data_IF_938002759795
#
_entry.id   IF_938002759795
#
_cell.length_a   1.000
_cell.length_b   1.000
_cell.length_c   1.000
_cell.angle_alpha   90.00
_cell.angle_beta   90.00
_cell.angle_gamma   90.00
#
_symmetry.space_group_name_H-M   'P 1'
#
loop_
_entity.id
_entity.type
_entity.pdbx_description
1 polymer ?
#
# COMPACT_ATOMS: atom_id res chain seq x y z
N UNK A 1 -2.76 28.95 -3.46
CA UNK A 1 -2.13 27.77 -4.73
C UNK A 1 -1.95 28.99 -5.91
N UNK A 2 -2.60 29.25 -6.63
CA UNK A 2 -2.65 30.13 -7.76
C UNK A 2 -1.66 31.47 -7.80
N UNK A 3 -2.12 32.34 -6.89
CA UNK A 3 -1.29 33.34 -6.49
C UNK A 3 0.04 33.03 -6.05
N UNK A 4 0.41 32.12 -5.44
CA UNK A 4 1.64 31.54 -5.18
C UNK A 4 2.51 30.96 -6.30
N UNK A 5 2.12 30.47 -7.45
CA UNK A 5 2.89 30.18 -8.41
C UNK A 5 2.79 31.03 -9.43
N UNK A 6 2.35 32.55 -9.54
CA UNK A 6 2.42 33.52 -10.33
C UNK A 6 3.32 34.14 -10.00
N UNK A 7 4.38 33.87 -9.49
CA UNK A 7 5.48 34.81 -9.53
C UNK A 7 5.52 35.55 -8.79
N UNK A 8 5.08 36.11 -7.40
CA UNK A 8 5.31 36.59 -6.66
C UNK A 8 6.24 36.79 -5.24
N UNK A 9 6.65 37.97 -4.99
CA UNK A 9 7.69 37.75 -3.60
C UNK A 9 6.59 37.52 -2.93
N UNK A 10 6.61 35.87 -1.99
CA UNK A 10 5.84 35.68 -1.03
C UNK A 10 6.31 35.76 0.63
N UNK A 11 5.81 36.72 1.40
CA UNK A 11 6.30 35.98 3.01
C UNK A 11 6.36 34.83 3.49
N UNK A 12 6.91 34.22 4.48
CA UNK A 12 6.67 32.91 4.71
C UNK A 12 5.67 33.34 5.53
N UNK A 13 5.15 33.79 6.27
CA UNK A 13 3.35 34.25 6.88
C UNK A 13 2.33 33.96 5.55
N UNK A 14 2.84 34.36 4.67
CA UNK A 14 1.47 34.20 3.37
C UNK A 14 1.15 32.97 2.82
N UNK A 15 3.06 32.44 2.75
CA UNK A 15 3.34 31.16 2.69
C UNK A 15 2.22 30.00 3.19
N UNK A 16 2.50 30.01 4.46
CA UNK A 16 2.12 29.52 6.17
C UNK A 16 0.14 29.83 5.72
N UNK A 17 -0.51 30.85 5.89
CA UNK A 17 -1.76 31.09 5.59
C UNK A 17 -2.47 30.70 4.20
N UNK A 18 -1.60 30.79 3.31
CA UNK A 18 -2.37 29.95 1.95
C UNK A 18 -2.06 28.51 1.99
N UNK A 19 -1.54 27.57 2.45
CA UNK A 19 -1.26 26.30 3.16
C UNK A 19 -2.19 26.32 3.81
N UNK A 20 -2.80 26.84 4.79
CA UNK A 20 -3.51 26.55 5.88
C UNK A 20 -4.92 26.46 5.39
N UNK A 21 -5.41 27.89 4.49
CA UNK A 21 -6.69 28.02 3.80
C UNK A 21 -6.40 26.61 2.42
N UNK A 22 -5.60 25.88 2.11
CA UNK A 22 -6.02 24.65 1.09
C UNK A 22 -6.26 23.89 2.04
N UNK A 23 -5.77 23.59 3.28
CA UNK A 23 -5.71 22.02 3.94
C UNK A 23 -7.23 22.01 4.56
N UNK A 24 -8.06 23.19 5.29
CA UNK A 24 -9.02 23.27 5.44
C UNK A 24 -10.02 23.58 4.53
N UNK A 25 -10.21 23.89 3.64
CA UNK A 25 -10.98 24.01 2.49
C UNK A 25 -11.07 22.54 1.56
N UNK A 26 -9.96 21.78 1.66
CA UNK A 26 -9.43 20.65 0.98
C UNK A 26 -10.48 19.30 1.59
N UNK A 27 -10.88 19.66 2.97
CA UNK A 27 -11.95 18.59 3.85
C UNK A 27 -10.68 17.05 3.92
N UNK A 28 -9.83 17.18 3.87
CA UNK A 28 -8.75 16.37 4.15
C UNK A 28 -8.94 15.35 5.37
N UNK A 29 -9.98 14.87 5.45
CA UNK A 29 -10.33 14.28 6.92
C UNK A 29 -9.90 14.36 8.27
N UNK A 30 -9.57 15.65 8.37
CA UNK A 30 -9.46 16.07 9.81
C UNK A 30 -10.67 17.58 10.18
N UNK A 31 -10.66 17.49 11.65
CA UNK A 31 -11.69 18.84 12.22
C UNK A 31 -10.87 20.17 11.96
N UNK A 32 -11.48 21.55 12.13
CA UNK A 32 -10.58 22.15 12.19
C UNK A 32 -9.84 22.79 13.48
N UNK A 33 -9.32 21.68 14.55
CA UNK A 33 -8.68 21.36 15.71
C UNK A 33 -7.62 20.72 14.86
N UNK A 34 -7.48 19.93 13.82
CA UNK A 34 -6.16 19.47 13.00
C UNK A 34 -5.37 20.07 12.08
N UNK A 35 -5.95 21.54 11.64
CA UNK A 35 -4.56 22.20 11.15
C UNK A 35 -4.14 23.69 12.33
N UNK A 36 -2.82 23.77 12.67
CA UNK A 36 -2.31 25.00 13.81
C UNK A 36 -1.09 25.27 13.14
N UNK A 37 -1.07 26.60 13.26
CA UNK A 37 -0.15 27.49 12.75
C UNK A 37 0.33 28.02 13.90
N UNK A 38 2.19 28.56 13.76
CA UNK A 38 2.63 28.79 15.25
C UNK A 38 2.52 27.84 16.21
N UNK A 39 2.12 26.92 16.26
CA UNK A 39 2.26 25.70 17.33
C UNK A 39 3.39 25.68 18.03
N UNK A 40 3.20 26.25 19.73
CA UNK A 40 4.10 25.99 20.22
C UNK A 40 4.72 24.77 21.21
N UNK A 41 5.93 24.32 21.36
CA UNK A 41 6.70 23.72 21.41
C UNK A 41 6.34 22.47 22.33
N UNK A 42 5.89 23.17 23.27
CA UNK A 42 4.93 22.69 24.73
C UNK A 42 6.39 21.80 25.36
N UNK A 43 7.72 21.74 24.98
CA UNK A 43 9.02 21.51 25.56
C UNK A 43 9.30 22.25 26.75
N UNK A 44 8.67 23.74 26.72
CA UNK A 44 9.21 25.20 28.01
C UNK A 44 10.13 25.81 26.90
N UNK A 45 10.61 25.62 25.60
CA UNK A 45 11.54 26.46 24.35
C UNK A 45 10.28 27.72 24.11
N UNK A 46 10.99 28.16 23.34
CA UNK A 46 10.10 29.29 22.46
C UNK A 46 9.70 29.60 21.29
N UNK A 47 10.19 28.03 20.71
CA UNK A 47 10.27 27.69 19.43
C UNK A 47 9.11 27.84 18.93
N UNK A 48 8.17 27.21 18.22
CA UNK A 48 6.71 27.11 17.49
C UNK A 48 7.55 26.49 15.97
N UNK A 49 6.42 25.30 15.80
CA UNK A 49 6.32 24.76 14.19
C UNK A 49 5.32 26.06 13.42
N UNK A 50 6.01 26.03 12.56
CA UNK A 50 5.08 27.14 11.75
C UNK A 50 3.49 26.49 11.19
N UNK A 51 3.65 25.39 10.92
CA UNK A 51 2.19 23.90 10.68
C UNK A 51 1.66 22.89 10.87
N UNK A 52 1.60 23.13 11.80
CA UNK A 52 1.09 20.81 12.38
C UNK A 52 -0.20 20.94 11.77
N UNK A 53 -0.06 19.71 11.03
CA UNK A 53 -1.20 19.17 10.05
C UNK A 53 -1.19 17.82 10.41
N UNK A 54 -2.06 16.94 11.08
CA UNK A 54 -2.08 15.74 11.88
C UNK A 54 -0.71 15.12 12.56
N UNK A 55 -0.51 13.86 11.79
CA UNK A 55 0.74 13.59 11.77
C UNK A 55 2.06 14.05 11.10
N UNK A 56 1.93 15.21 10.81
CA UNK A 56 2.93 16.25 10.08
C UNK A 56 3.26 17.25 10.73
N UNK A 57 4.61 18.31 10.44
CA UNK A 57 5.02 19.66 10.83
C UNK A 57 5.80 19.91 9.78
N UNK A 58 5.03 20.75 9.02
CA UNK A 58 5.43 21.69 7.80
C UNK A 58 6.17 22.84 7.90
N UNK A 59 7.49 23.18 7.71
CA UNK A 59 8.29 24.41 7.91
C UNK A 59 8.27 25.03 6.87
N UNK A 60 7.99 26.43 6.73
CA UNK A 60 7.82 27.00 5.80
C UNK A 60 9.31 27.91 5.77
N UNK A 61 9.77 28.29 4.17
CA UNK A 61 10.82 28.69 3.99
C UNK A 61 10.58 29.72 2.94
N UNK A 62 11.46 31.32 2.90
CA UNK A 62 11.04 32.15 1.53
C UNK A 62 11.37 31.52 0.24
N UNK A 63 12.17 30.60 -0.23
CA UNK A 63 12.94 30.57 -0.89
C UNK A 63 14.13 28.86 -0.17
N UNK A 64 13.17 27.88 -0.98
CA UNK A 64 14.85 26.75 -0.63
C UNK A 64 15.82 26.85 -1.85
N UNK A 65 15.64 27.48 -2.35
CA UNK A 65 16.97 27.29 -3.14
C UNK A 65 18.03 28.30 -2.70
N UNK A 66 17.81 29.11 -1.57
CA UNK A 66 18.25 30.17 -1.28
C UNK A 66 18.81 29.93 0.29
N UNK A 67 18.23 28.96 1.23
CA UNK A 67 17.92 28.73 2.95
C UNK A 67 19.07 27.68 2.59
N UNK A 68 19.66 27.83 4.11
CA UNK A 68 20.63 27.10 4.69
C UNK A 68 20.08 25.57 4.83
N UNK A 69 19.82 24.62 4.30
CA UNK A 69 18.91 23.48 4.29
C UNK A 69 19.60 22.48 5.25
N UNK A 70 20.90 22.66 5.37
CA UNK A 70 21.18 21.84 6.50
C UNK A 70 20.46 22.19 7.72
N UNK A 71 20.62 23.75 8.31
CA UNK A 71 20.23 24.22 9.27
C UNK A 71 18.56 24.24 9.75
N UNK A 72 17.98 24.07 8.52
CA UNK A 72 16.60 23.85 8.39
C UNK A 72 16.69 22.27 8.59
N UNK A 73 17.30 21.23 8.24
CA UNK A 73 16.85 20.05 8.54
C UNK A 73 17.04 19.45 10.25
N UNK A 74 17.67 20.31 10.92
CA UNK A 74 18.17 19.75 12.01
C UNK A 74 17.34 20.68 12.72
N UNK A 75 16.86 21.94 12.21
CA UNK A 75 15.66 22.39 13.06
C UNK A 75 14.16 21.73 12.73
N UNK A 76 14.17 21.60 11.85
CA UNK A 76 12.83 20.46 11.96
C UNK A 76 13.23 19.05 12.42
N UNK A 77 14.25 18.05 11.97
CA UNK A 77 14.24 17.00 13.16
C UNK A 77 14.14 17.29 14.53
N UNK A 78 14.26 18.38 15.34
CA UNK A 78 14.60 18.74 16.31
C UNK A 78 12.92 18.62 17.09
N UNK A 79 12.03 19.36 15.81
CA UNK A 79 10.47 19.39 15.95
C UNK A 79 9.45 17.89 15.99
N UNK A 80 10.45 17.27 14.74
CA UNK A 80 9.74 15.94 14.23
C UNK A 80 10.44 14.92 15.76
N UNK A 81 11.16 14.89 16.16
CA UNK A 81 11.63 14.31 17.54
C UNK A 81 10.69 14.36 18.35
N UNK A 82 10.65 15.63 18.90
CA UNK A 82 10.03 15.56 20.23
C UNK A 82 8.64 15.87 20.33
N UNK A 83 8.00 16.25 19.15
CA UNK A 83 6.30 15.76 18.89
C UNK A 83 6.30 14.07 18.77
N UNK A 84 6.92 13.05 17.69
CA UNK A 84 6.83 12.10 17.68
C UNK A 84 6.85 11.12 19.35
N UNK A 85 8.37 11.91 20.18
CA UNK A 85 8.16 11.34 21.70
C UNK A 85 6.96 11.86 22.52
N UNK A 86 6.30 12.79 22.63
CA UNK A 86 5.75 13.49 23.31
C UNK A 86 4.03 12.73 22.68
N UNK A 87 3.90 12.23 21.38
CA UNK A 87 2.57 11.94 20.86
C UNK A 87 2.24 10.21 21.07
N UNK A 88 3.57 9.60 21.11
CA UNK A 88 4.26 8.21 21.12
C UNK A 88 4.01 7.53 19.90
N UNK A 89 3.90 8.52 18.97
CA UNK A 89 3.29 7.91 17.67
C UNK A 89 4.64 8.42 16.58
N UNK A 90 5.06 8.56 15.04
CA UNK A 90 5.93 8.74 14.47
C UNK A 90 4.98 10.28 14.00
N UNK A 91 6.15 11.45 13.93
CA UNK A 91 5.47 12.57 12.57
C UNK A 91 6.37 12.71 11.80
N UNK A 92 6.17 12.88 10.41
CA UNK A 92 6.19 12.70 9.41
C UNK A 92 6.90 14.85 9.29
N UNK A 93 8.48 14.72 8.78
CA UNK A 93 8.57 15.99 8.40
C UNK A 93 8.53 16.86 6.68
N UNK A 94 7.71 18.17 7.12
CA UNK A 94 7.80 18.88 5.19
C UNK A 94 8.70 20.18 5.50
N UNK A 95 9.38 20.54 4.54
CA UNK A 95 9.71 21.93 4.54
C UNK A 95 9.66 22.03 2.78
N UNK A 96 9.00 23.33 2.93
CA UNK A 96 8.40 23.84 1.55
C UNK A 96 8.84 25.49 1.43
N UNK A 97 8.69 26.15 -0.24
CA UNK A 97 8.62 27.30 0.02
C UNK A 97 7.06 27.61 -0.53
N UNK A 98 6.34 26.56 -0.77
CA UNK A 98 5.11 26.63 -1.32
C UNK A 98 4.83 26.29 -2.96
N UNK A 99 5.99 26.00 -3.42
CA UNK A 99 6.06 25.52 -4.85
C UNK A 99 7.25 24.53 -4.80
N UNK A 100 8.04 23.99 -4.09
CA UNK A 100 8.79 23.02 -4.01
C UNK A 100 7.93 22.49 -2.87
N UNK A 101 8.02 21.27 -2.25
CA UNK A 101 7.77 20.67 -1.50
C UNK A 101 8.62 18.53 -1.20
N UNK A 102 9.04 18.87 -0.06
CA UNK A 102 10.06 17.83 0.65
C UNK A 102 9.65 16.94 1.70
N UNK A 103 9.61 15.76 1.69
CA UNK A 103 9.11 15.29 2.87
C UNK A 103 9.95 14.43 3.79
N UNK A 104 10.14 14.60 4.23
CA UNK A 104 11.34 13.72 5.75
C UNK A 104 10.02 12.65 6.58
N UNK A 105 11.19 11.57 7.03
CA UNK A 105 10.60 11.01 7.76
C UNK A 105 12.30 10.77 8.75
N UNK A 106 11.74 10.80 10.30
CA UNK A 106 13.04 10.59 10.68
C UNK A 106 13.33 8.77 11.45
N UNK A 107 14.45 8.51 11.16
CA UNK A 107 15.24 7.62 11.14
C UNK A 107 16.62 7.57 11.92
N UNK A 108 16.33 6.87 12.83
CA UNK A 108 17.86 7.06 13.94
C UNK A 108 17.88 8.48 13.96
N UNK A 109 17.22 9.11 14.88
CA UNK A 109 17.12 10.80 15.15
C UNK A 109 17.86 11.68 13.57
N UNK A 110 17.98 10.59 12.59
CA UNK A 110 18.00 11.48 11.43
C UNK A 110 17.26 11.98 10.55
N UNK A 111 17.06 12.80 9.61
CA UNK A 111 16.16 13.22 8.79
C UNK A 111 16.53 12.72 7.86
N UNK A 112 15.24 11.95 7.11
CA UNK A 112 15.76 10.93 6.02
C UNK A 112 14.88 11.89 4.49
N UNK A 113 15.42 11.99 4.17
CA UNK A 113 14.61 12.31 2.67
C UNK A 113 13.96 11.48 1.91
N UNK A 114 12.51 11.32 1.75
CA UNK A 114 11.61 10.51 1.58
C UNK A 114 11.02 10.79 0.13
N UNK A 115 9.87 11.91 -0.06
CA UNK A 115 9.43 12.18 -1.27
C UNK A 115 9.13 13.75 -1.33
N UNK A 116 9.35 13.85 -2.86
CA UNK A 116 9.30 15.53 -3.32
C UNK A 116 8.08 15.86 -4.33
N UNK A 117 7.73 16.52 -4.23
CA UNK A 117 6.77 17.27 -5.40
C UNK A 117 7.21 19.12 -5.94
N UNK A 118 7.13 18.84 -6.69
CA UNK A 118 7.07 20.38 -7.51
C UNK A 118 5.66 20.98 -8.12
N UNK A 119 4.98 21.69 -7.82
CA UNK A 119 4.16 22.72 -7.88
C UNK A 119 4.46 23.52 -9.33
N UNK A 120 4.31 23.27 -10.04
CA UNK A 120 4.60 23.93 -11.89
C UNK A 120 3.25 24.17 -12.48
N UNK A 121 1.71 23.99 -12.65
CA UNK A 121 0.77 23.80 -12.84
C UNK A 121 0.07 24.52 -11.96
N UNK A 122 -0.54 25.81 -12.15
CA UNK A 122 -1.81 26.23 -10.74
C UNK A 122 -2.87 26.05 -10.78
N UNK A 123 -3.23 25.18 -12.43
CA UNK A 123 -4.95 24.57 -12.02
C UNK A 123 -4.90 23.30 -11.67
N UNK A 124 -3.26 22.62 -12.01
CA UNK A 124 -3.71 21.17 -10.89
C UNK A 124 -3.54 21.43 -9.59
N UNK A 125 -2.11 22.34 -9.54
CA UNK A 125 -1.39 22.17 -8.21
C UNK A 125 -2.36 21.58 -7.11
N UNK A 126 -3.58 22.55 -6.94
CA UNK A 126 -4.27 22.32 -5.63
C UNK A 126 -4.79 20.40 -5.32
N UNK A 127 -4.88 20.12 -6.30
CA UNK A 127 -5.54 18.54 -6.40
C UNK A 127 -4.42 18.02 -5.83
N UNK A 128 -2.97 17.90 -6.86
CA UNK A 128 -1.69 17.37 -6.59
C UNK A 128 -1.07 16.88 -5.40
N UNK A 129 -1.30 18.76 -4.82
CA UNK A 129 -0.70 18.67 -3.19
C UNK A 129 -1.73 18.32 -2.47
N UNK A 130 -2.55 18.17 -2.59
CA UNK A 130 -4.12 17.42 -1.83
C UNK A 130 -3.54 15.67 -1.67
N UNK A 131 -3.45 15.27 -2.96
CA UNK A 131 -3.44 14.04 -3.15
C UNK A 131 -2.08 13.35 -2.44
N UNK A 132 -1.04 14.29 -2.36
CA UNK A 132 0.10 14.06 -2.05
C UNK A 132 0.43 13.77 -0.50
N UNK A 133 -0.35 14.77 0.59
CA UNK A 133 -0.13 15.15 1.27
C UNK A 133 -1.07 14.15 2.36
N UNK A 134 -2.74 13.80 1.69
CA UNK A 134 -3.61 12.39 1.64
C UNK A 134 -2.76 11.17 1.68
N UNK A 135 -2.17 10.81 1.16
CA UNK A 135 -0.78 9.44 0.45
C UNK A 135 -0.47 9.63 1.38
N UNK A 136 0.69 10.69 2.16
CA UNK A 136 1.95 10.72 3.05
C UNK A 136 1.27 10.31 4.57
N UNK A 137 0.34 10.86 4.77
CA UNK A 137 -0.54 11.10 5.79
C UNK A 137 -1.85 9.81 6.42
N UNK A 138 -2.06 9.42 4.97
CA UNK A 138 -3.46 8.36 5.70
C UNK A 138 -5.05 8.95 6.14
N UNK A 139 -5.21 10.13 5.36
CA UNK A 139 -6.10 10.96 5.95
C UNK A 139 -7.46 10.36 5.58
N UNK A 140 -6.92 10.35 3.96
CA UNK A 140 -9.20 10.13 3.15
C UNK A 140 -9.60 8.66 3.31
N UNK A 141 -10.82 8.25 3.55
CA UNK A 141 -11.59 7.59 4.30
C UNK A 141 -12.47 6.75 2.58
N UNK A 142 -13.09 5.87 2.72
CA UNK A 142 -13.37 5.18 1.58
C UNK A 142 -13.52 5.44 0.35
N UNK A 143 -12.03 5.03 0.19
CA UNK A 143 -11.27 5.61 -1.04
C UNK A 143 -11.57 4.02 -2.15
N UNK A 144 -12.49 4.50 -3.21
CA UNK A 144 -12.67 3.16 -4.25
C UNK A 144 -11.26 2.59 -4.64
N UNK A 145 -10.89 1.72 -4.75
CA UNK A 145 -10.10 0.97 -5.67
C UNK A 145 -9.78 0.90 -7.06
N UNK A 146 -9.75 2.39 -7.70
CA UNK A 146 -9.84 2.59 -9.35
C UNK A 146 -8.10 2.45 -9.04
N UNK A 147 -8.06 1.92 -10.63
CA UNK A 147 -6.41 2.12 -10.58
C UNK A 147 -5.49 3.18 -10.52
N UNK A 148 -6.01 4.48 -10.92
CA UNK A 148 -5.42 6.20 -10.63
C UNK A 148 -5.57 6.02 -9.16
N UNK A 149 -6.24 5.41 -7.97
CA UNK A 149 -6.32 6.12 -6.75
C UNK A 149 -5.18 4.80 -5.72
N UNK A 150 -4.86 3.95 -6.47
CA UNK A 150 -4.31 2.68 -6.36
C UNK A 150 -2.32 3.22 -6.46
N UNK A 151 -2.53 3.97 -7.81
CA UNK A 151 -1.31 4.46 -8.32
C UNK A 151 -0.58 5.82 -7.73
N UNK A 152 -1.87 6.38 -7.25
CA UNK A 152 -1.55 7.91 -6.41
C UNK A 152 -0.97 7.84 -4.80
N UNK A 153 -1.43 6.57 -4.10
CA UNK A 153 -1.55 6.19 -2.91
C UNK A 153 -1.15 5.08 -1.89
N UNK A 154 -0.88 4.21 -3.17
CA UNK A 154 0.20 2.94 -2.63
C UNK A 154 1.47 2.65 -3.95
N UNK A 155 1.55 3.34 -4.98
CA UNK A 155 2.39 2.81 -6.29
C UNK A 155 3.34 3.79 -5.70
N UNK A 156 5.30 3.06 -6.61
CA UNK A 156 6.26 3.62 -6.28
C UNK A 156 6.43 5.12 -5.91
N UNK A 157 5.83 5.49 -7.07
CA UNK A 157 5.85 7.31 -6.69
C UNK A 157 5.26 8.38 -5.52
N UNK A 158 4.22 7.15 -5.16
CA UNK A 158 3.27 7.65 -4.14
C UNK A 158 4.18 8.20 -3.13
N UNK A 159 4.00 9.02 -1.93
CA UNK A 159 4.75 9.12 -0.81
C UNK A 159 4.87 8.26 0.55
N UNK A 160 3.19 7.55 0.38
CA UNK A 160 2.90 6.77 1.26
C UNK A 160 3.99 5.38 0.88
N UNK A 161 4.28 4.67 -0.09
CA UNK A 161 5.21 3.72 -0.36
C UNK A 161 6.39 4.32 -0.08
N UNK A 162 6.84 5.27 -0.51
CA UNK A 162 8.45 5.88 -0.48
C UNK A 162 8.46 5.84 1.33
N UNK A 163 7.67 6.33 2.10
CA UNK A 163 8.00 6.18 3.62
C UNK A 163 8.28 4.75 3.78
N UNK A 164 7.15 3.76 3.59
CA UNK A 164 7.12 2.26 3.49
C UNK A 164 8.15 1.67 3.25
N UNK A 165 8.94 1.66 2.35
CA UNK A 165 10.24 1.28 1.62
C UNK A 165 11.43 1.98 2.40
N UNK A 166 11.71 2.99 2.83
CA UNK A 166 12.85 3.46 3.68
C UNK A 166 12.51 3.24 5.35
N UNK A 167 11.66 3.01 5.78
CA UNK A 167 11.27 2.13 6.73
C UNK A 167 11.33 0.58 6.86
N UNK A 168 11.23 -0.34 5.93
CA UNK A 168 11.33 -1.08 5.92
C UNK A 168 12.92 -1.45 5.27
N UNK A 169 13.20 -0.78 4.85
CA UNK A 169 14.75 -0.64 4.66
C UNK A 169 15.29 -0.93 5.94
N UNK A 170 15.05 0.23 6.73
CA UNK A 170 15.66 0.39 8.28
C UNK A 170 15.40 -0.63 8.94
N UNK A 171 14.80 -1.56 9.34
CA UNK A 171 14.30 -2.12 9.46
C UNK A 171 14.94 -3.81 9.28
N UNK A 172 15.17 -4.15 8.04
CA UNK A 172 15.82 -4.64 7.43
C UNK A 172 17.38 -4.98 7.51
N UNK A 173 18.25 -3.64 7.31
CA UNK A 173 19.46 -2.97 7.65
C UNK A 173 19.63 -3.63 9.03
N UNK A 174 19.03 -2.83 10.40
CA UNK A 174 19.07 -3.26 11.50
C UNK A 174 19.32 -4.87 12.43
N UNK A 175 18.25 -6.00 11.61
CA UNK A 175 17.93 -6.84 11.60
C UNK A 175 18.95 -7.84 10.31
N UNK A 176 20.11 -7.31 9.88
CA UNK A 176 20.69 -8.11 8.65
C UNK A 176 21.61 -9.01 9.56
N UNK A 177 21.83 -9.05 10.67
CA UNK A 177 22.41 -9.78 11.02
C UNK A 177 21.61 -11.33 12.28
N UNK A 178 20.55 -10.96 12.14
CA UNK A 178 19.32 -11.95 12.19
C UNK A 178 19.30 -12.90 11.41
N UNK A 179 19.57 -14.73 12.37
CA UNK A 179 19.52 -15.68 11.67
C UNK A 179 18.35 -15.86 10.91
N UNK A 180 17.39 -15.59 11.12
CA UNK A 180 15.79 -15.88 10.94
C UNK A 180 15.61 -14.72 9.72
N UNK A 181 16.27 -13.52 9.69
CA UNK A 181 16.03 -12.87 8.49
C UNK A 181 16.78 -13.37 6.88
N UNK A 182 17.97 -13.52 7.57
CA UNK A 182 18.74 -14.35 6.51
C UNK A 182 18.36 -15.39 6.08
N UNK A 183 18.01 -15.84 6.71
CA UNK A 183 17.19 -17.55 6.54
C UNK A 183 16.03 -17.40 5.36
N UNK A 184 14.99 -16.15 5.46
CA UNK A 184 13.93 -15.78 5.17
C UNK A 184 14.53 -15.12 3.83
N UNK A 185 15.54 -14.69 3.89
CA UNK A 185 15.77 -13.90 2.79
C UNK A 185 16.71 -14.83 1.28
N UNK A 186 17.49 -15.48 2.26
CA UNK A 186 17.97 -17.29 1.21
C UNK A 186 16.72 -17.98 0.43
N UNK A 187 15.64 -18.46 1.35
CA UNK A 187 14.91 -18.95 1.20
C UNK A 187 14.11 -18.41 -0.54
N UNK A 188 13.70 -17.27 -0.40
CA UNK A 188 13.57 -16.24 -1.44
C UNK A 188 14.19 -16.09 -2.53
N UNK A 189 15.41 -16.10 -2.38
CA UNK A 189 16.36 -15.38 -3.28
C UNK A 189 16.41 -16.86 -4.58
N UNK A 190 16.65 -18.21 -3.36
CA UNK A 190 16.66 -19.39 -3.66
C UNK A 190 15.56 -19.80 -4.60
N UNK A 191 14.41 -19.52 -3.93
CA UNK A 191 12.64 -19.99 -5.00
C UNK A 191 12.95 -18.91 -6.50
N UNK A 192 13.38 -17.59 -6.76
CA UNK A 192 13.46 -16.99 -7.46
C UNK A 192 14.99 -17.01 -8.33
N UNK A 193 15.82 -17.65 -8.16
CA UNK A 193 16.83 -17.97 -8.96
C UNK A 193 16.49 -19.49 -9.27
N UNK A 194 15.44 -20.16 -8.90
CA UNK A 194 15.49 -21.49 -9.36
C UNK A 194 14.22 -20.99 -10.67
N UNK A 195 13.33 -19.84 -10.56
CA UNK A 195 11.96 -19.93 -11.82
C UNK A 195 12.93 -18.60 -12.62
N UNK A 196 14.23 -17.12 -12.55
CA UNK A 196 14.40 -17.06 -13.29
C UNK A 196 16.34 -17.12 -14.09
N UNK A 197 16.81 -17.99 -13.28
CA UNK A 197 18.01 -19.07 -13.68
C UNK A 197 19.02 -18.02 -13.01
N UNK A 198 19.95 -18.76 -13.88
CA UNK A 198 21.40 -17.49 -12.71
C UNK A 198 21.46 -16.44 -13.01
N UNK A 199 21.38 -15.69 -13.93
CA UNK A 199 21.06 -14.12 -14.17
C UNK A 199 19.81 -13.39 -13.27
N UNK A 200 19.19 -13.81 -11.81
CA UNK A 200 18.67 -13.63 -11.51
C UNK A 200 19.95 -12.92 -9.94
N UNK A 201 19.58 -11.46 -10.08
CA UNK A 201 20.40 -10.84 -8.89
C UNK A 201 19.53 -10.88 -7.56
N UNK A 202 20.39 -11.44 -6.76
CA UNK A 202 19.67 -11.29 -5.18
C UNK A 202 19.64 -9.78 -4.54
N UNK A 203 18.65 -8.91 -4.98
CA UNK A 203 18.78 -7.61 -4.48
C UNK A 203 18.34 -7.08 -3.47
N UNK A 204 18.49 -6.10 -2.64
CA UNK A 204 18.29 -5.60 -0.97
C UNK A 204 16.98 -4.78 -1.85
N UNK A 205 16.99 -3.96 -2.54
CA UNK A 205 15.83 -3.29 -2.78
C UNK A 205 14.35 -3.94 -3.59
N UNK A 206 14.88 -4.91 -4.34
CA UNK A 206 13.65 -5.91 -4.71
C UNK A 206 13.01 -7.21 -3.46
N UNK A 207 13.96 -7.85 -2.48
CA UNK A 207 13.06 -8.01 -1.67
C UNK A 207 12.62 -7.27 -0.43
N UNK A 208 12.78 -5.99 -0.61
CA UNK A 208 11.81 -5.18 0.13
C UNK A 208 10.28 -4.69 -0.44
N UNK A 209 10.85 -4.70 -1.60
CA UNK A 209 9.57 -4.41 -2.88
C UNK A 209 8.66 -5.52 -2.91
N UNK A 210 8.86 -6.62 -3.10
CA UNK A 210 8.35 -7.62 -2.13
C UNK A 210 7.68 -8.03 -1.27
N UNK A 211 8.85 -7.37 0.04
CA UNK A 211 7.86 -7.60 1.40
C UNK A 211 7.06 -6.93 1.57
N UNK A 212 7.05 -5.71 1.01
CA UNK A 212 5.67 -4.26 0.77
C UNK A 212 4.83 -4.50 0.31
N UNK A 213 4.96 -5.27 -1.28
CA UNK A 213 3.81 -5.85 -1.89
C UNK A 213 2.87 -6.80 -1.10
N UNK A 214 3.63 -8.27 -0.78
CA UNK A 214 3.01 -9.14 -0.51
C UNK A 214 2.36 -9.12 0.93
N UNK A 215 2.96 -8.49 1.98
CA UNK A 215 1.98 -7.75 3.12
C UNK A 215 0.93 -6.85 2.68
N UNK A 216 0.98 -6.09 1.63
CA UNK A 216 0.17 -5.27 0.94
C UNK A 216 -1.16 -6.15 0.70
N UNK A 217 -1.25 -7.86 -0.13
CA UNK A 217 -1.31 -8.16 -0.09
C UNK A 217 -2.24 -8.90 0.74
N UNK A 218 -2.03 -9.02 1.65
CA UNK A 218 -2.60 -10.06 2.56
C UNK A 218 -3.71 -9.35 3.39
N UNK A 219 -2.76 -8.28 3.60
CA UNK A 219 -4.00 -7.01 4.60
C UNK A 219 -4.98 -6.51 3.26
N UNK A 220 -5.35 -6.50 2.31
CA UNK A 220 -6.20 -6.70 1.08
C UNK A 220 -6.99 -7.72 1.66
N UNK A 221 -6.49 -8.89 0.96
CA UNK A 221 -7.41 -10.04 1.26
C UNK A 221 -8.31 -10.02 2.58
N UNK A 222 -7.75 -9.37 4.10
CA UNK A 222 -8.38 -10.08 4.92
C UNK A 222 -9.14 -8.57 4.71
N UNK A 223 -9.57 -7.38 4.51
CA UNK A 223 -9.77 -6.41 4.44
C UNK A 223 -11.12 -6.59 3.19
N UNK A 224 -11.33 -7.40 2.33
CA UNK A 224 -11.70 -7.72 1.10
C UNK A 224 -13.07 -9.07 1.67
N UNK A 225 -12.61 -9.70 2.39
CA UNK A 225 -13.68 -10.66 3.20
C UNK A 225 -14.18 -9.97 4.25
N UNK A 226 -13.96 -8.71 4.63
CA UNK A 226 -14.84 -7.78 5.74
C UNK A 226 -13.84 -8.15 6.83
N UNK A 227 -13.12 -8.56 7.48
CA UNK A 227 -12.49 -8.53 8.59
C UNK A 227 -12.08 -7.45 8.63
N UNK A 228 -12.48 -6.50 9.94
CA UNK A 228 -11.83 -4.79 10.58
C UNK A 228 -10.05 -5.23 10.42
N UNK A 229 -10.07 -4.09 9.65
CA UNK A 229 -8.29 -4.08 9.61
C UNK A 229 -8.33 -2.28 10.05
N UNK A 230 -9.33 -1.77 10.50
CA UNK A 230 -9.07 -0.36 11.56
C UNK A 230 -8.52 -0.38 12.88
N UNK A 231 -7.97 0.46 13.02
CA UNK A 231 -7.18 0.77 13.95
C UNK A 231 -8.40 0.58 15.33
N UNK A 232 -7.68 0.08 16.47
CA UNK A 232 -8.60 -0.36 17.40
C UNK A 232 -9.65 -1.08 17.84
N UNK A 233 -10.12 -1.77 16.50
CA UNK A 233 -10.72 -3.02 16.56
C UNK A 233 -9.68 -4.38 15.85
N UNK A 234 -8.62 -3.59 15.17
CA UNK A 234 -7.99 -4.79 14.07
C UNK A 234 -7.81 -5.84 14.32
N UNK A 235 -7.60 -6.75 13.43
CA UNK A 235 -6.88 -8.15 13.66
C UNK A 235 -5.46 -7.74 14.29
N UNK A 236 -4.66 -8.81 14.97
CA UNK A 236 -3.43 -7.67 15.31
C UNK A 236 -2.31 -8.50 14.31
N UNK A 237 -1.24 -7.50 13.97
CA UNK A 237 -0.05 -7.94 12.85
C UNK A 237 0.04 -9.34 13.00
N UNK A 238 0.10 -10.15 13.79
CA UNK A 238 0.43 -11.82 14.01
C UNK A 238 -1.27 -12.45 12.89
N UNK A 239 -2.05 -11.92 13.23
CA UNK A 239 -3.01 -12.53 12.71
C UNK A 239 -3.30 -12.09 11.04
N UNK A 240 -2.78 -10.59 10.61
CA UNK A 240 -2.82 -10.50 9.14
C UNK A 240 -1.86 -11.06 8.54
N UNK A 241 -0.67 -11.68 8.97
CA UNK A 241 0.39 -12.25 8.03
C UNK A 241 0.39 -13.86 8.71
N UNK A 242 0.06 -14.12 9.54
CA UNK A 242 0.06 -15.77 9.86
C UNK A 242 -1.76 -15.92 9.24
N UNK A 243 -2.39 -15.32 8.54
CA UNK A 243 -3.54 -15.84 8.16
C UNK A 243 -4.47 -16.72 9.10
N UNK A 244 -4.36 -16.69 10.37
CA UNK A 244 -5.16 -17.26 11.22
C UNK A 244 -6.57 -17.24 11.26
N UNK A 245 -7.04 -16.23 11.00
CA UNK A 245 -8.23 -15.61 10.82
C UNK A 245 -8.77 -16.74 9.57
N UNK A 246 -8.53 -16.60 8.58
CA UNK A 246 -8.29 -17.36 7.57
C UNK A 246 -8.74 -18.80 7.53
N UNK A 247 -7.82 -19.21 8.55
CA UNK A 247 -7.98 -20.51 8.76
C UNK A 247 -9.04 -20.94 9.91
N UNK A 248 -9.36 -20.05 10.73
CA UNK A 248 -10.73 -20.20 11.86
C UNK A 248 -11.97 -19.95 10.99
N UNK A 249 -11.95 -19.25 9.89
CA UNK A 249 -13.06 -19.34 9.12
C UNK A 249 -13.07 -20.35 8.14
N UNK A 250 -12.02 -21.51 7.84
CA UNK A 250 -11.83 -22.88 7.28
C UNK A 250 -11.34 -22.53 5.88
N UNK A 251 -11.15 -20.96 5.52
CA UNK A 251 -10.49 -20.87 3.84
C UNK A 251 -8.74 -21.41 4.51
N UNK A 252 -8.01 -22.10 3.48
CA UNK A 252 -6.76 -22.15 3.37
C UNK A 252 -6.17 -21.99 1.93
N UNK A 253 -4.88 -21.59 2.02
CA UNK A 253 -3.90 -21.32 0.98
C UNK A 253 -3.85 -19.55 0.45
N UNK A 254 -4.43 -18.78 1.38
CA UNK A 254 -4.26 -17.26 0.96
C UNK A 254 -3.48 -16.85 1.44
N UNK A 255 -3.56 -16.49 2.77
CA UNK A 255 -2.40 -15.73 3.42
C UNK A 255 -2.03 -16.71 4.46
N UNK A 256 -0.61 -16.94 4.62
CA UNK A 256 0.22 -18.25 5.12
C UNK A 256 1.34 -17.61 5.82
N UNK A 257 1.93 -18.32 6.74
CA UNK A 257 3.30 -18.08 7.06
C UNK A 257 4.31 -18.59 6.04
N UNK A 258 4.81 -17.71 5.56
CA UNK A 258 6.01 -17.02 4.57
C UNK A 258 7.08 -16.43 4.63
N UNK A 259 7.90 -16.08 3.92
CA UNK A 259 8.99 -15.43 4.25
C UNK A 259 9.17 -14.12 3.94
N UNK A 260 8.02 -13.62 4.06
CA UNK A 260 7.73 -11.95 3.66
C UNK A 260 7.46 -11.54 5.41
N UNK A 261 6.72 -12.71 6.35
CA UNK A 261 6.21 -12.29 7.52
C UNK A 261 7.81 -11.79 8.34
N UNK A 262 9.03 -12.09 7.91
CA UNK A 262 10.08 -12.05 8.67
C UNK A 262 10.26 -10.87 9.55
N UNK A 263 9.06 -9.52 9.35
CA UNK A 263 9.06 -8.23 10.19
C UNK A 263 7.90 -8.57 11.01
N UNK A 264 7.50 -9.43 11.42
CA UNK A 264 7.10 -9.75 13.07
C UNK A 264 8.18 -10.88 13.89
N UNK A 265 9.04 -10.98 13.61
CA UNK A 265 10.89 -11.24 14.14
C UNK A 265 11.82 -10.23 14.51
N UNK A 266 11.56 -9.07 14.34
CA UNK A 266 12.37 -7.96 14.73
C UNK A 266 11.03 -6.48 15.07
N UNK A 267 12.04 -6.02 16.08
CA UNK A 267 11.46 -4.76 17.20
C UNK A 267 10.86 -3.95 16.21
N UNK A 268 9.91 -4.04 16.62
CA UNK A 268 9.38 -2.22 15.47
C UNK A 268 8.41 -3.31 14.50
N UNK A 269 9.25 -3.43 14.18
CA UNK A 269 7.98 -4.66 12.43
C UNK A 269 6.71 -4.81 12.61
N UNK A 270 6.07 -5.67 14.05
CA UNK A 270 4.46 -5.12 14.38
C UNK A 270 3.83 -4.04 14.21
N UNK A 271 4.62 -2.67 14.65
CA UNK A 271 4.47 -1.62 14.53
C UNK A 271 4.16 -0.85 12.78
N UNK A 272 5.05 -1.33 12.07
CA UNK A 272 5.14 -1.15 10.64
C UNK A 272 3.66 -1.86 9.99
N UNK A 273 3.61 -2.92 10.04
CA UNK A 273 2.39 -3.93 9.85
C UNK A 273 0.94 -3.19 10.22
N UNK A 274 0.94 -2.66 10.87
CA UNK A 274 0.10 -1.44 11.65
C UNK A 274 -0.44 -0.20 11.42
N UNK A 275 0.58 0.17 10.82
CA UNK A 275 0.79 1.63 9.76
C UNK A 275 -0.13 1.10 8.55
N UNK A 276 0.85 0.08 7.90
CA UNK A 276 0.48 -0.72 6.54
C UNK A 276 -0.89 -0.71 6.70
N UNK A 277 -1.44 -1.30 7.39
CA UNK A 277 -3.01 -1.73 7.89
C UNK A 277 -4.15 -0.59 7.71
N UNK A 278 -3.99 0.47 8.39
CA UNK A 278 -4.15 1.24 8.47
C UNK A 278 -4.66 2.00 7.34
N UNK A 279 -3.67 2.26 6.56
CA UNK A 279 -3.31 2.95 5.12
C UNK A 279 -4.18 2.16 4.08
N UNK A 280 -4.08 1.13 3.95
CA UNK A 280 -4.85 -0.31 3.41
C UNK A 280 -6.33 -0.05 3.43
N UNK A 281 -6.58 0.21 5.18
CA UNK A 281 -8.15 0.24 5.67
C UNK A 281 -8.99 1.11 4.91
N UNK A 282 -7.88 2.12 3.96
CA UNK A 282 -8.99 3.42 3.93
C UNK A 282 -9.87 3.00 2.37
N UNK A 283 -9.20 1.74 1.47
CA UNK A 283 -9.29 1.40 0.77
C UNK A 283 -10.61 0.79 1.23
N UNK A 284 -12.01 0.87 -0.16
CA UNK A 284 -13.63 -0.48 -0.09
C UNK A 284 -13.11 -1.36 -1.40
N UNK A 285 -12.67 -2.49 -0.32
CA UNK A 285 -12.04 -3.43 -1.84
C UNK A 285 -13.12 -4.65 -1.66
N UNK A 286 -14.56 -4.14 -0.78
CA UNK A 286 -15.19 -4.90 -1.17
C UNK A 286 -15.63 -4.76 -2.73
N UNK A 287 -16.55 -5.69 -3.84
CA UNK A 287 -17.20 -5.64 -4.72
C UNK A 287 -16.21 -5.12 -6.08
N UNK A 288 -15.39 -5.37 -6.35
CA UNK A 288 -14.01 -5.06 -7.03
C UNK A 288 -14.69 -5.84 -8.63
N UNK A 289 -14.43 -4.77 -9.59
CA UNK A 289 -14.77 -5.19 -10.69
C UNK A 289 -13.87 -5.75 -11.77
N UNK A 290 -12.28 -5.54 -11.20
CA UNK A 290 -11.13 -5.43 -11.99
C UNK A 290 -9.91 -6.08 -10.85
N UNK A 291 -8.77 -7.00 -11.82
CA UNK A 291 -7.74 -7.36 -10.81
C UNK A 291 -6.83 -6.25 -10.28
N UNK A 292 -7.67 -6.03 -8.84
CA UNK A 292 -6.82 -4.75 -7.83
C UNK A 292 -5.11 -5.17 -7.66
N UNK A 293 -5.25 -6.78 -7.60
CA UNK A 293 -3.74 -7.12 -6.92
C UNK A 293 -2.76 -6.86 -8.68
N UNK A 294 -3.01 -6.99 -9.88
CA UNK A 294 -2.16 -6.48 -11.07
C UNK A 294 -1.94 -5.63 -10.46
N UNK A 295 -2.77 -4.51 -10.77
CA UNK A 295 -3.01 -2.64 -10.46
C UNK A 295 -1.94 -2.36 -9.51
N UNK A 296 -1.95 -3.23 -8.16
CA UNK A 296 -0.91 -3.16 -7.21
C UNK A 296 0.32 -3.60 -7.67
N UNK A 297 0.62 -4.74 -8.12
CA UNK A 297 1.80 -5.09 -8.28
C UNK A 297 2.36 -3.71 -9.22
N UNK A 298 1.61 -3.54 -10.61
CA UNK A 298 2.10 -2.71 -11.73
C UNK A 298 2.30 -1.45 -11.78
N UNK A 299 1.85 -0.66 -10.57
CA UNK A 299 1.70 0.67 -9.66
C UNK A 299 3.20 0.54 -8.90
N UNK A 300 3.31 -0.34 -8.16
CA UNK A 300 4.55 -1.12 -7.04
C UNK A 300 6.08 -1.68 -8.09
N UNK A 301 6.01 -2.32 -8.93
CA UNK A 301 7.48 -2.61 -9.53
C UNK A 301 7.43 -2.17 -10.87
N UNK A 302 8.19 -1.26 -11.46
CA UNK A 302 8.14 -0.21 -12.55
C UNK A 302 8.83 -1.25 -14.11
N UNK A 303 8.14 -0.83 -14.79
CA UNK A 303 7.77 -1.38 -16.11
C UNK A 303 9.51 -2.32 -16.74
N UNK A 304 10.30 -1.48 -16.16
CA UNK A 304 11.57 -1.97 -16.58
C UNK A 304 12.40 -3.27 -15.82
N UNK A 305 11.60 -3.31 -14.39
CA UNK A 305 11.89 -4.58 -13.89
C UNK A 305 11.17 -5.47 -14.09
N UNK A 306 9.50 -5.64 -14.05
CA UNK A 306 8.68 -6.49 -15.01
C UNK A 306 9.34 -6.92 -16.44
N UNK A 307 10.09 -6.07 -17.46
CA UNK A 307 10.51 -6.64 -18.65
C UNK A 307 11.75 -7.52 -18.26
N UNK A 308 12.75 -7.25 -16.68
CA UNK A 308 13.67 -7.89 -16.52
C UNK A 308 13.33 -9.22 -16.52
N UNK A 309 11.98 -9.11 -15.22
CA UNK A 309 11.59 -10.38 -15.18
C UNK A 309 10.89 -10.90 -16.03
N UNK A 310 10.95 -10.73 -17.32
CA UNK A 310 9.91 -11.34 -18.52
C UNK A 310 8.23 -11.35 -17.98
N UNK A 311 7.53 -10.46 -17.05
CA UNK A 311 6.54 -10.36 -16.62
C UNK A 311 5.76 -9.56 -17.67
N UNK A 312 4.84 -10.10 -18.38
CA UNK A 312 3.27 -9.09 -19.12
C UNK A 312 2.31 -9.36 -18.69
N UNK A 313 1.93 -8.48 -17.71
CA UNK A 313 0.20 -8.40 -17.33
C UNK A 313 -0.64 -8.72 -18.53
N UNK A 314 -1.74 -9.59 -18.55
CA UNK A 314 -3.30 -9.35 -19.18
C UNK A 314 -3.72 -8.49 -18.88
N UNK A 315 -4.12 -7.53 -20.01
CA UNK A 315 -5.43 -5.89 -19.64
C UNK A 315 -6.53 -7.03 -19.19
N UNK A 316 -7.50 -6.21 -18.00
CA UNK A 316 -8.68 -7.27 -18.05
C UNK A 316 -9.25 -7.31 -19.00
N UNK A 317 -9.89 -6.44 -19.70
CA UNK A 317 -10.91 -6.03 -21.19
C UNK A 317 -10.03 -7.97 -21.92
N UNK A 318 -8.90 -8.11 -22.09
CA UNK A 318 -8.61 -8.97 -23.23
C UNK A 318 -8.54 -10.53 -22.16
N UNK A 319 -8.37 -10.25 -20.81
CA UNK A 319 -8.50 -11.91 -20.38
C UNK A 319 -9.72 -12.50 -20.15
N UNK A 320 -11.24 -10.98 -20.07
CA UNK A 320 -12.64 -11.32 -19.74
C UNK A 320 -12.80 -12.07 -21.57
N UNK A 321 -12.59 -10.84 -22.52
CA UNK A 321 -12.50 -11.33 -23.94
C UNK A 321 -12.05 -12.70 -24.27
N UNK A 322 -11.38 -13.36 -23.90
CA UNK A 322 -10.58 -14.49 -24.08
C UNK A 322 -11.40 -15.52 -23.42
N UNK A 323 -12.02 -15.23 -22.24
CA UNK A 323 -12.56 -16.48 -21.01
C UNK A 323 -13.94 -16.86 -21.72
N UNK A 324 -13.95 -15.50 -22.62
CA UNK A 324 -15.96 -15.62 -22.71
C UNK A 324 -15.81 -16.51 -24.30
N UNK A 325 -14.69 -16.37 -24.75
CA UNK A 325 -14.98 -16.96 -26.17
C UNK A 325 -14.75 -18.04 -25.85
N UNK A 326 -13.31 -18.79 -24.98
CA UNK A 326 -12.90 -19.82 -24.94
C UNK A 326 -13.64 -21.23 -24.08
N UNK A 327 -14.82 -20.31 -22.86
CA UNK A 327 -15.56 -21.40 -21.97
C UNK A 327 -16.77 -21.27 -22.37
N UNK A 328 -17.13 -22.12 -23.07
CA UNK A 328 -18.51 -22.50 -23.73
C UNK A 328 -19.63 -22.60 -22.73
N UNK A 329 -19.40 -23.92 -21.27
CA UNK A 329 -19.82 -24.37 -20.61
C UNK A 329 -18.57 -24.12 -19.23
N UNK A 330 -19.39 -23.63 -18.50
CA UNK A 330 -18.03 -22.80 -17.24
C UNK A 330 -18.59 -23.96 -15.99
N UNK A 331 -19.98 -24.09 -15.87
CA UNK A 331 -19.78 -25.49 -15.37
C UNK A 331 -19.41 -26.97 -15.32
N UNK A 332 -19.34 -27.34 -16.33
CA UNK A 332 -18.53 -28.35 -16.92
C UNK A 332 -17.14 -28.41 -17.01
N UNK A 333 -16.33 -27.10 -17.44
CA UNK A 333 -15.04 -27.05 -17.74
C UNK A 333 -14.01 -27.58 -16.93
N UNK A 334 -13.47 -27.69 -17.05
CA UNK A 334 -11.97 -27.72 -16.17
C UNK A 334 -10.94 -26.86 -17.03
N UNK A 335 -10.90 -25.44 -16.03
CA UNK A 335 -9.55 -23.97 -17.14
C UNK A 335 -8.84 -24.17 -16.02
N UNK A 336 -7.28 -24.31 -16.88
CA UNK A 336 -5.95 -24.29 -16.18
C UNK A 336 -5.46 -23.10 -16.77
N UNK A 337 -4.70 -22.05 -16.17
CA UNK A 337 -3.80 -21.79 -16.16
C UNK A 337 -2.27 -21.67 -16.03
N UNK A 338 -1.59 -22.46 -16.78
CA UNK A 338 -0.15 -22.61 -16.22
C UNK A 338 0.84 -21.90 -15.84
N UNK A 339 0.91 -20.36 -16.48
CA UNK A 339 1.15 -19.05 -16.22
C UNK A 339 0.49 -18.06 -15.56
N UNK A 340 -0.11 -18.08 -14.40
CA UNK A 340 -1.30 -17.22 -14.03
C UNK A 340 -0.93 -15.77 -13.74
N UNK A 341 0.14 -15.59 -13.55
CA UNK A 341 1.03 -14.26 -12.65
C UNK A 341 0.17 -14.10 -11.40
N UNK A 342 -0.75 -12.87 -11.43
CA UNK A 342 -1.41 -12.37 -10.15
C UNK A 342 -2.69 -12.83 -10.56
N UNK A 343 -2.94 -13.68 -11.69
CA UNK A 343 -4.48 -14.43 -11.65
C UNK A 343 -5.52 -13.47 -12.51
N UNK A 344 -5.02 -12.73 -13.21
CA UNK A 344 -5.86 -12.17 -13.92
C UNK A 344 -7.20 -12.90 -15.12
N UNK A 345 -6.70 -13.77 -15.54
CA UNK A 345 -7.30 -14.89 -16.12
C UNK A 345 -8.21 -15.73 -15.46
N UNK A 346 -7.75 -16.22 -13.85
CA UNK A 346 -8.05 -16.67 -12.69
C UNK A 346 -9.63 -16.07 -12.16
N UNK A 347 -9.30 -14.67 -12.24
CA UNK A 347 -10.03 -13.70 -11.66
C UNK A 347 -11.73 -13.73 -12.70
N UNK A 348 -11.38 -13.63 -14.42
CA UNK A 348 -12.15 -13.84 -14.90
C UNK A 348 -13.08 -15.16 -15.04
N UNK A 349 -12.11 -16.44 -15.07
CA UNK A 349 -12.64 -17.50 -15.13
C UNK A 349 -13.53 -18.19 -14.09
N UNK A 350 -13.07 -17.40 -12.95
CA UNK A 350 -13.64 -17.29 -11.39
C UNK A 350 -14.86 -16.60 -11.91
N UNK A 351 -15.16 -16.00 -11.90
CA UNK A 351 -16.25 -15.04 -11.76
C UNK A 351 -17.52 -15.98 -13.51
N UNK A 352 -17.30 -16.35 -14.78
CA UNK A 352 -18.29 -16.52 -15.13
C UNK A 352 -18.61 -17.75 -14.69
N UNK A 353 -17.68 -18.66 -14.10
CA UNK A 353 -18.48 -20.19 -13.38
C UNK A 353 -19.35 -19.71 -12.43
N UNK A 354 -18.79 -18.64 -11.29
CA UNK A 354 -19.97 -18.11 -10.28
C UNK A 354 -20.66 -17.52 -10.73
N UNK A 355 -21.24 -16.69 -11.57
CA UNK A 355 -22.31 -16.27 -12.45
C UNK A 355 -23.03 -17.58 -13.22
N UNK A 356 -22.72 -18.31 -13.74
CA UNK A 356 -23.01 -19.68 -14.44
C UNK A 356 -23.96 -20.70 -13.25
N UNK A 357 -23.10 -20.63 -12.15
CA UNK A 357 -23.85 -21.82 -10.81
C UNK A 357 -25.07 -20.58 -10.69
N UNK A 358 -24.68 -19.37 -10.13
CA UNK A 358 -26.16 -18.55 -9.24
C UNK A 358 -27.06 -18.96 -10.60
N UNK A 359 -27.13 -18.47 -12.13
CA UNK A 359 -28.20 -18.80 -12.77
C UNK A 359 -28.55 -20.52 -12.90
N UNK A 360 -27.59 -21.31 -12.45
CA UNK A 360 -28.36 -23.00 -12.26
C UNK A 360 -28.81 -23.02 -10.84
N UNK A 361 -28.69 -22.28 -10.30
CA UNK A 361 -29.50 -21.94 -8.86
C UNK A 361 -28.53 -22.61 -7.66
N UNK A 362 -27.27 -23.00 -7.94
CA UNK A 362 -26.59 -23.27 -7.15
C UNK A 362 -26.44 -22.69 -6.03
N UNK A 363 -26.30 -23.03 -4.57
CA UNK A 363 -26.00 -21.97 -3.52
C UNK A 363 -24.87 -21.68 -3.80
N UNK A 364 -24.37 -20.09 -2.78
CA UNK A 364 -23.45 -19.36 -2.90
C UNK A 364 -22.28 -19.98 -2.28
N UNK A 365 -22.29 -20.98 -1.48
CA UNK A 365 -21.30 -21.42 -1.19
C UNK A 365 -20.70 -22.64 -1.62
N UNK A 366 -21.62 -23.39 -2.06
CA UNK A 366 -21.22 -24.60 -3.37
C UNK A 366 -20.83 -23.84 -3.94
N UNK A 367 -21.28 -22.90 -4.78
CA UNK A 367 -20.21 -22.65 -5.90
C UNK A 367 -18.96 -21.59 -5.33
N UNK A 368 -18.63 -21.49 -4.53
CA UNK A 368 -17.14 -21.58 -4.08
C UNK A 368 -16.87 -22.30 -3.90
N UNK A 369 -16.93 -23.22 -3.29
CA UNK A 369 -16.23 -24.52 -3.19
C UNK A 369 -15.76 -25.83 -4.79
N UNK A 370 -16.79 -25.42 -5.51
CA UNK A 370 -17.04 -25.99 -6.76
C UNK A 370 -16.26 -25.02 -7.82
N UNK A 371 -16.26 -23.77 -7.47
CA UNK A 371 -15.05 -22.93 -8.53
C UNK A 371 -13.65 -23.26 -8.16
N UNK A 372 -13.21 -23.97 -6.99
CA UNK A 372 -11.99 -24.18 -7.22
C UNK A 372 -11.46 -25.35 -7.25
N UNK A 373 -12.11 -26.30 -7.77
CA UNK A 373 -12.04 -27.76 -8.01
C UNK A 373 -12.33 -27.58 -9.96
N UNK A 374 -12.26 -26.19 -10.23
CA UNK A 374 -13.17 -25.74 -11.93
C UNK A 374 -11.93 -25.01 -12.35
N UNK A 375 -11.45 -24.19 -11.42
CA UNK A 375 -10.33 -23.13 -12.10
C UNK A 375 -9.07 -22.93 -11.52
N UNK A 376 -7.70 -23.83 -11.92
CA UNK A 376 -6.72 -23.68 -11.61
C UNK A 376 -5.64 -23.06 -11.85
N UNK A 377 -4.68 -22.10 -11.05
CA UNK A 377 -3.32 -22.02 -11.90
C UNK A 377 -2.13 -22.09 -10.95
N UNK A 378 -1.73 -21.54 -12.09
CA UNK A 378 0.49 -22.03 -11.70
C UNK A 378 1.26 -21.40 -12.07
N UNK A 379 2.14 -20.76 -11.31
CA UNK A 379 2.93 -20.19 -11.85
C UNK A 379 4.21 -20.09 -10.99
N UNK A 380 5.40 -20.00 -11.50
CA UNK A 380 6.72 -20.10 -10.91
C UNK A 380 7.23 -18.55 -9.95
N UNK A 381 6.53 -17.34 -10.21
CA UNK A 381 7.03 -16.67 -9.73
C UNK A 381 6.16 -16.38 -8.32
N UNK A 382 6.90 -16.82 -7.01
CA UNK A 382 6.29 -17.10 -5.81
C UNK A 382 4.98 -16.08 -5.22
N UNK A 383 6.02 -14.63 -5.23
CA UNK A 383 5.22 -13.67 -5.28
C UNK A 383 3.88 -13.27 -5.95
N UNK A 384 4.14 -13.74 -7.34
CA UNK A 384 2.93 -13.91 -8.09
C UNK A 384 1.67 -14.64 -7.51
N UNK A 385 2.17 -15.76 -7.28
CA UNK A 385 0.75 -16.84 -6.80
C UNK A 385 0.61 -16.46 -5.51
N UNK A 386 1.38 -16.05 -4.58
CA UNK A 386 0.49 -15.21 -3.30
C UNK A 386 -0.42 -13.59 -3.93
N UNK A 387 -0.33 -13.10 -4.95
CA UNK A 387 -1.17 -12.61 -5.54
C UNK A 387 -2.30 -13.02 -5.83
N UNK A 388 -1.84 -13.72 -6.66
CA UNK A 388 -3.14 -14.81 -7.71
C UNK A 388 -4.00 -15.56 -6.61
N UNK A 389 -3.61 -15.40 -5.48
CA UNK A 389 -4.91 -15.93 -4.43
C UNK A 389 -5.38 -15.12 -3.81
N UNK A 390 -5.31 -14.06 -3.70
CA UNK A 390 -5.87 -12.90 -2.95
C UNK A 390 -6.87 -12.85 -4.06
N UNK A 391 -6.35 -12.56 -5.26
CA UNK A 391 -6.99 -12.07 -6.47
C UNK A 391 -8.37 -13.17 -6.85
N UNK A 392 -7.99 -14.31 -6.34
CA UNK A 392 -8.97 -15.59 -6.31
C UNK A 392 -10.12 -15.58 -5.51
N UNK A 393 -9.74 -14.91 -4.47
CA UNK A 393 -10.70 -14.34 -3.44
C UNK A 393 -11.52 -13.97 -3.59
N UNK A 394 -10.96 -12.73 -4.18
CA UNK A 394 -11.61 -11.60 -4.50
C UNK A 394 -12.64 -11.57 -5.64
N UNK A 395 -12.38 -12.41 -6.65
CA UNK A 395 -13.52 -13.31 -7.69
C UNK A 395 -14.69 -14.08 -7.06
N UNK A 396 -14.52 -14.78 -6.01
CA UNK A 396 -14.91 -15.60 -4.83
C UNK A 396 -16.25 -14.64 -4.75
N UNK A 397 -15.45 -13.38 -3.90
CA UNK A 397 -16.46 -12.60 -3.02
C UNK A 397 -16.72 -12.56 -1.81
N UNK A 398 -16.51 -11.69 -0.89
CA UNK A 398 -17.20 -11.78 0.24
C UNK A 398 -18.57 -12.62 0.65
N UNK A 399 -19.87 -12.06 -0.36
CA UNK A 399 -20.50 -13.11 0.00
C UNK A 399 -20.38 -14.89 0.41
N UNK A 400 -20.08 -15.42 -1.15
CA UNK A 400 -19.55 -16.48 -0.97
C UNK A 400 -18.62 -17.04 -0.01
N UNK A 401 -17.66 -16.75 0.34
CA UNK A 401 -16.76 -16.53 1.28
C UNK A 401 -17.59 -16.80 2.41
N UNK A 402 -18.55 -15.68 2.84
CA UNK A 402 -18.96 -15.61 4.36
C UNK A 402 -20.32 -16.97 4.77
N UNK A 403 -20.51 -17.37 3.28
CA UNK A 403 -22.24 -18.13 3.49
C UNK A 403 -22.10 -19.76 4.44
N UNK A 404 -23.12 -19.57 4.61
CA UNK A 404 -23.07 -20.83 5.89
C UNK A 404 -22.40 -22.40 5.61
N UNK A 405 -23.18 -22.30 4.25
CA UNK A 405 -23.27 -23.73 3.58
C UNK A 405 -21.56 -23.67 2.96
N UNK A 406 -20.56 -23.04 2.84
CA UNK A 406 -19.82 -23.10 1.82
C UNK A 406 -18.67 -24.54 2.57
N UNK A 407 -18.84 -24.60 4.00
CA UNK A 407 -17.60 -25.54 4.74
C UNK A 407 -16.52 -25.24 4.14
N UNK A 408 -15.05 -26.13 4.36
CA UNK A 408 -13.47 -25.74 4.15
C UNK A 408 -13.83 -25.50 2.45
N UNK A 409 -12.40 -24.54 2.32
CA UNK A 409 -12.14 -23.90 1.44
C UNK A 409 -10.70 -24.34 1.47
N UNK A 410 -10.26 -24.67 -0.33
CA UNK A 410 -8.63 -24.38 -0.10
C UNK A 410 -8.55 -23.74 -1.47
N UNK A 411 -7.32 -22.53 -1.80
CA UNK A 411 -7.36 -22.01 -3.39
C UNK A 411 -6.18 -22.51 -3.64
#
# INVERSE_FOLDING_TARGET
MRDMLRGGVHTEADIQSSIKTLLLAADIGLDDAGVVLEDPMGDGSKRRIDIRFGQAIIETKRDLGQTDLQAALEQLGGYVATRSRMAGVPFLGILTDGVSWRLYDLIDDELVPVSRLQLSDPDTAADRLIVWLESALATKPDIAPLPKEIEDRLGVDSPAHQIDIVRLLDLYRDNAGSSEVQLKRELWAKLLRTSFGAEFVDDEELFINHTLLVLSAEIIAHAAIGFDTSPGKALTPQELLTGSKFRQAQIHGVVEEDFFDWVLEVDGGEGFVMQLARRISRFVWADVENDVLKILYESVIPAEERERLGEYYTPDWLADRVVADTIDDPLTARVADPSCGSGTFLFHAGRRYLAAAEDAGHSAGSAAIQVCAHVVGMDIHPVAVTLARVTYLLAIGKERLGHPDRGALST
#
